data_IF_247579592077
#
_entry.id   IF_247579592077
#
_cell.length_a   1.000
_cell.length_b   1.000
_cell.length_c   1.000
_cell.angle_alpha   90.00
_cell.angle_beta   90.00
_cell.angle_gamma   90.00
#
_symmetry.space_group_name_H-M   'P 1'
#
loop_
_entity.id
_entity.type
_entity.pdbx_description
1 polymer ?
#
# COMPACT_ATOMS: atom_id res chain seq x y z
N UNK A 1 -19.53 14.98 -11.85
CA UNK A 1 -19.00 15.23 -10.76
C UNK A 1 -17.63 14.75 -10.54
N UNK A 2 -16.45 14.92 -10.53
CA UNK A 2 -15.34 14.45 -10.04
C UNK A 2 -15.43 14.16 -8.58
N UNK A 3 -15.76 13.55 -8.05
CA UNK A 3 -15.13 12.59 -6.37
C UNK A 3 -13.63 12.96 -6.05
N UNK A 4 -13.05 14.19 -5.77
CA UNK A 4 -11.82 14.15 -5.71
C UNK A 4 -11.59 12.78 -4.44
N UNK A 5 -11.18 11.66 -5.25
CA UNK A 5 -11.00 10.39 -4.47
C UNK A 5 -9.31 10.74 -3.56
N UNK A 6 -9.67 11.07 -2.40
CA UNK A 6 -9.06 10.80 -1.63
C UNK A 6 -7.84 9.83 -1.34
N UNK A 7 -6.72 9.55 -1.93
CA UNK A 7 -5.61 8.73 -1.11
C UNK A 7 -4.65 8.14 -0.19
N UNK A 8 -4.44 7.41 -0.23
CA UNK A 8 -3.00 7.21 1.22
C UNK A 8 -1.89 6.37 0.13
N UNK A 9 -1.18 7.40 0.42
CA UNK A 9 0.58 6.76 -0.20
C UNK A 9 1.04 6.40 1.05
N UNK A 10 1.44 5.02 0.58
CA UNK A 10 2.28 4.21 1.47
C UNK A 10 3.44 3.72 0.69
N UNK A 11 4.73 3.94 1.32
CA UNK A 11 6.04 3.83 0.75
C UNK A 11 6.99 2.55 2.06
N UNK A 12 6.87 1.33 1.20
CA UNK A 12 7.29 0.24 1.91
C UNK A 12 8.70 -0.12 1.53
N UNK A 13 9.39 -0.39 2.35
CA UNK A 13 10.77 -0.92 2.14
C UNK A 13 10.23 -2.52 2.15
N UNK A 14 10.53 -3.41 1.28
CA UNK A 14 10.73 -4.92 1.00
C UNK A 14 12.08 -5.54 0.54
N UNK A 15 11.61 -6.71 0.70
CA UNK A 15 12.75 -7.58 0.50
C UNK A 15 12.04 -9.08 0.33
N UNK A 16 12.50 -9.57 -0.49
CA UNK A 16 11.72 -10.72 -1.36
C UNK A 16 12.51 -12.13 -0.49
N UNK A 17 13.77 -12.01 -0.28
CA UNK A 17 14.51 -13.26 0.44
C UNK A 17 15.68 -12.68 1.00
N UNK A 18 16.26 -13.53 1.98
CA UNK A 18 17.93 -13.15 2.47
C UNK A 18 18.48 -12.45 1.93
N UNK A 19 18.84 -13.34 0.33
CA UNK A 19 19.82 -12.63 -0.30
C UNK A 19 19.21 -11.46 -1.15
N UNK A 20 18.20 -10.85 -1.40
CA UNK A 20 17.80 -10.16 -2.42
C UNK A 20 18.12 -8.69 -1.52
N UNK A 21 18.50 -7.70 -2.77
CA UNK A 21 18.52 -6.17 -1.69
C UNK A 21 17.31 -5.71 -1.48
N UNK A 22 17.26 -5.36 -0.38
CA UNK A 22 15.85 -4.37 -0.15
C UNK A 22 15.61 -3.08 -0.85
N UNK A 23 14.57 -3.10 -1.03
CA UNK A 23 14.04 -2.19 -2.34
C UNK A 23 12.48 -1.19 -1.50
N UNK A 24 12.76 0.23 -2.50
CA UNK A 24 10.88 0.76 -1.85
C UNK A 24 9.92 0.18 -3.18
N UNK A 25 8.72 0.06 -2.45
CA UNK A 25 7.64 -0.12 -3.27
C UNK A 25 6.29 0.64 -2.56
N UNK A 26 5.66 1.25 -3.89
CA UNK A 26 5.17 2.03 -3.53
C UNK A 26 3.14 2.24 -3.30
N UNK A 27 2.30 2.54 -2.66
CA UNK A 27 1.04 1.70 -2.90
C UNK A 27 0.16 2.98 -2.79
N UNK A 28 -0.47 3.02 -3.42
CA UNK A 28 -1.87 3.96 -3.61
C UNK A 28 -3.30 3.32 -3.21
N UNK A 29 -3.70 3.77 -2.03
CA UNK A 29 -5.19 3.01 -1.27
C UNK A 29 -5.70 4.00 -1.44
N UNK A 30 -7.03 3.70 -2.01
CA UNK A 30 -8.33 5.01 -1.20
C UNK A 30 -8.71 5.23 0.03
N UNK A 31 -8.56 6.37 0.32
CA UNK A 31 -8.69 6.51 1.61
C UNK A 31 -10.47 5.99 1.96
N UNK A 32 -10.53 5.49 3.24
CA UNK A 32 -12.04 5.25 3.77
C UNK A 32 -11.92 5.94 5.61
N UNK A 33 -12.95 6.06 6.07
CA UNK A 33 -13.05 6.60 7.44
C UNK A 33 -12.60 5.65 8.30
N UNK A 34 -11.49 5.42 9.31
CA UNK A 34 -10.87 4.71 10.28
C UNK A 34 -10.03 3.98 9.54
N UNK A 35 -9.87 4.03 8.86
CA UNK A 35 -8.92 3.40 7.63
C UNK A 35 -7.21 3.50 8.72
N UNK A 36 -7.05 2.18 9.67
CA UNK A 36 -5.61 1.99 10.16
C UNK A 36 -4.74 1.46 9.38
N UNK A 37 -3.40 1.91 9.63
CA UNK A 37 -1.95 1.12 9.01
C UNK A 37 -1.98 -0.40 8.04
N UNK A 38 -2.75 -1.30 9.42
CA UNK A 38 -2.95 -2.46 9.47
C UNK A 38 -3.78 -2.87 8.45
N UNK A 39 -5.26 -2.44 8.30
CA UNK A 39 -6.26 -2.63 7.35
C UNK A 39 -5.76 -2.03 5.67
N UNK A 40 -4.45 -0.99 5.77
CA UNK A 40 -3.81 -1.22 4.57
C UNK A 40 -2.75 -2.11 4.04
N UNK A 41 -2.31 -2.09 4.55
CA UNK A 41 -1.29 -3.60 4.92
C UNK A 41 -1.81 -5.08 4.06
N UNK A 42 -3.51 -5.17 4.89
CA UNK A 42 -4.02 -6.11 4.30
C UNK A 42 -4.73 -5.78 3.07
N UNK A 43 -4.94 -4.73 2.79
CA UNK A 43 -5.67 -4.45 1.21
C UNK A 43 -4.71 -4.73 0.00
N UNK A 44 -3.39 -4.38 0.30
CA UNK A 44 -2.10 -4.77 -0.10
C UNK A 44 -1.78 -5.85 -0.52
N UNK A 45 -2.18 -6.82 0.87
CA UNK A 45 -2.42 -8.24 0.64
C UNK A 45 -3.12 -8.86 -0.09
N UNK A 46 -4.56 -8.38 0.22
CA UNK A 46 -5.98 -8.60 -1.07
C UNK A 46 -5.61 -8.46 -2.62
N UNK A 47 -5.18 -7.58 -2.70
CA UNK A 47 -5.12 -7.09 -3.94
C UNK A 47 -3.62 -6.75 -4.17
N UNK A 48 -2.65 -8.10 -4.51
CA UNK A 48 -1.07 -7.81 -4.60
C UNK A 48 -1.34 -7.17 -6.13
N UNK A 49 -0.09 -6.00 -6.33
CA UNK A 49 0.31 -5.34 -7.58
C UNK A 49 0.90 -6.64 -8.10
N UNK A 50 1.07 -6.84 -9.29
CA UNK A 50 2.32 -7.96 -9.54
C UNK A 50 3.16 -7.41 -9.88
#
# INVERSE_FOLDING_TARGET
MKANKKTIKLIIKRQDNSDSKPYEEEFEIPYRENLNVIACLMEIRRNPVK
#
